data_IF_285607527562
#
_entry.id   IF_285607527562
#
_cell.length_a   1.000
_cell.length_b   1.000
_cell.length_c   1.000
_cell.angle_alpha   90.00
_cell.angle_beta   90.00
_cell.angle_gamma   90.00
#
_symmetry.space_group_name_H-M   'P 1'
#
loop_
_entity.id
_entity.type
_entity.pdbx_description
1 polymer ?
#
# COMPACT_ATOMS: atom_id res chain seq x y z
N UNK A 1 10.31 -8.31 -25.14
CA UNK A 1 8.61 -7.34 -24.74
C UNK A 1 9.32 -6.87 -23.18
N UNK A 2 8.81 -5.69 -23.31
CA UNK A 2 9.41 -4.84 -22.35
C UNK A 2 7.95 -4.66 -21.33
N UNK A 3 8.65 -5.55 -20.24
CA UNK A 3 7.55 -5.87 -19.05
C UNK A 3 7.07 -4.65 -18.59
N UNK A 4 5.93 -3.83 -18.54
CA UNK A 4 5.62 -2.74 -17.97
C UNK A 4 4.69 -3.22 -17.05
N UNK A 5 6.02 -3.00 -15.63
CA UNK A 5 5.47 -3.26 -14.11
C UNK A 5 4.80 -2.20 -13.76
N UNK A 6 4.72 -1.38 -14.45
CA UNK A 6 3.84 -0.43 -13.65
C UNK A 6 2.37 -0.10 -14.37
N UNK A 7 2.14 -1.11 -14.75
CA UNK A 7 0.46 -1.00 -14.91
C UNK A 7 -0.31 -1.14 -13.68
N UNK A 8 -1.42 -0.45 -13.90
CA UNK A 8 -2.32 -0.26 -12.94
C UNK A 8 -3.29 -0.77 -13.03
N UNK A 9 -3.92 -1.75 -12.17
CA UNK A 9 -4.74 -2.72 -12.22
C UNK A 9 -6.29 -1.66 -12.70
N UNK A 10 -7.37 -2.67 -13.22
CA UNK A 10 -8.29 -2.61 -13.35
C UNK A 10 -9.11 -2.72 -12.57
N UNK A 11 -10.67 -2.52 -12.77
CA UNK A 11 -11.60 -2.63 -11.77
C UNK A 11 -11.94 -4.04 -11.54
N UNK A 12 -11.77 -4.96 -12.98
CA UNK A 12 -12.08 -6.23 -12.66
C UNK A 12 -11.11 -7.09 -12.23
N UNK A 13 -9.33 -6.50 -12.52
CA UNK A 13 -8.38 -7.17 -12.12
C UNK A 13 -8.40 -6.85 -10.32
N UNK A 14 -8.81 -6.10 -9.85
CA UNK A 14 -9.04 -5.42 -8.41
C UNK A 14 -9.82 -6.58 -7.70
N UNK A 15 -11.20 -6.58 -8.66
CA UNK A 15 -12.50 -7.80 -7.93
C UNK A 15 -11.41 -9.37 -7.84
N UNK A 16 -10.99 -9.52 -9.16
CA UNK A 16 -9.98 -10.52 -8.86
C UNK A 16 -9.18 -11.03 -8.20
N UNK A 17 -8.27 -10.07 -7.67
CA UNK A 17 -7.27 -10.19 -6.87
C UNK A 17 -7.80 -9.73 -5.53
N UNK A 18 -8.78 -9.25 -4.95
CA UNK A 18 -9.14 -9.07 -3.86
C UNK A 18 -10.71 -10.15 -3.14
N UNK A 19 -10.94 -10.35 -4.12
CA UNK A 19 -12.38 -11.09 -4.27
C UNK A 19 -13.91 -10.49 -4.02
N UNK A 20 -13.64 -9.47 -4.12
CA UNK A 20 -14.68 -8.21 -3.89
C UNK A 20 -14.60 -7.17 -4.46
N UNK A 21 -15.86 -6.78 -4.66
CA UNK A 21 -16.79 -5.63 -5.85
C UNK A 21 -16.56 -3.94 -4.89
N UNK A 22 -17.31 -4.46 -3.17
CA UNK A 22 -17.36 -3.30 -2.96
C UNK A 22 -15.86 -2.34 -2.62
N UNK A 23 -15.40 -1.23 -2.73
CA UNK A 23 -13.83 -0.53 -2.58
C UNK A 23 -13.69 -0.37 -0.96
N UNK A 24 -14.55 -0.83 0.41
CA UNK A 24 -14.50 -0.79 1.42
C UNK A 24 -13.71 -2.07 1.77
N UNK A 25 -14.58 -2.81 1.29
CA UNK A 25 -14.05 -4.64 1.16
C UNK A 25 -12.71 -4.49 0.57
N UNK A 26 -12.78 -4.26 -0.54
CA UNK A 26 -11.33 -4.49 -0.98
C UNK A 26 -10.00 -3.17 -0.43
N UNK A 27 -10.50 -2.08 0.21
CA UNK A 27 -9.10 -1.73 1.15
C UNK A 27 -8.74 -2.38 2.08
N UNK A 28 -9.82 -3.36 2.62
CA UNK A 28 -10.03 -3.89 3.90
C UNK A 28 -8.72 -5.21 3.67
N UNK A 29 -9.25 -5.72 2.52
CA UNK A 29 -8.28 -6.72 1.99
C UNK A 29 -6.68 -6.09 1.56
N UNK A 30 -6.98 -5.45 0.95
CA UNK A 30 -5.42 -5.15 0.82
C UNK A 30 -4.69 -4.85 1.82
N UNK A 31 -5.21 -3.93 2.61
CA UNK A 31 -4.28 -3.81 4.25
C UNK A 31 -4.02 -4.80 4.55
N UNK A 32 -5.33 -5.96 4.47
CA UNK A 32 -4.81 -7.37 5.55
C UNK A 32 -3.57 -7.82 4.83
N UNK A 33 -3.79 -8.38 3.33
CA UNK A 33 -2.19 -8.61 3.04
C UNK A 33 -0.85 -7.18 2.92
N UNK A 34 -0.93 -6.62 3.11
CA UNK A 34 -0.02 -5.54 3.09
C UNK A 34 0.48 -4.76 1.63
N UNK A 35 -0.45 -4.82 1.38
CA UNK A 35 -0.39 -4.31 -0.37
C UNK A 35 -0.81 -2.73 -0.51
N UNK A 36 0.45 -1.78 -0.85
CA UNK A 36 0.01 -0.21 -0.97
C UNK A 36 -1.13 0.13 -1.85
N UNK A 37 -1.92 0.96 -1.80
CA UNK A 37 -2.65 1.11 -2.33
C UNK A 37 -3.02 3.00 -2.46
N UNK A 38 -3.21 3.36 -3.44
CA UNK A 38 -4.05 4.64 -3.82
C UNK A 38 -5.33 5.16 -3.88
N UNK A 39 -6.26 5.91 -3.33
CA UNK A 39 -7.42 6.85 -3.25
C UNK A 39 -7.49 7.22 -4.90
N UNK A 40 -8.54 7.23 -5.25
CA UNK A 40 -8.82 7.93 -6.44
C UNK A 40 -9.86 9.05 -5.73
N UNK A 41 -10.36 10.19 -6.37
CA UNK A 41 -11.29 11.28 -5.89
C UNK A 41 -12.64 10.46 -6.50
N UNK A 42 -13.39 9.45 -6.45
CA UNK A 42 -14.12 8.44 -6.34
C UNK A 42 -14.39 7.54 -5.14
N UNK A 43 -13.11 7.62 -4.47
CA UNK A 43 -12.91 6.73 -3.35
C UNK A 43 -12.83 5.12 -3.60
N UNK A 44 -12.05 5.07 -4.72
CA UNK A 44 -11.97 3.31 -5.53
C UNK A 44 -10.22 3.31 -4.64
N UNK A 45 -10.19 2.40 -4.51
CA UNK A 45 -8.77 1.77 -4.45
C UNK A 45 -7.71 1.89 -5.93
N UNK A 46 -6.46 2.31 -5.97
CA UNK A 46 -5.91 1.76 -7.24
C UNK A 46 -4.94 1.37 -7.14
N UNK A 47 -4.39 0.28 -7.22
CA UNK A 47 -3.48 -0.65 -7.14
C UNK A 47 -2.47 -0.73 -8.58
N UNK A 48 -0.89 -0.80 -8.34
CA UNK A 48 -0.73 -1.29 -9.37
C UNK A 48 0.11 -2.86 -9.41
N UNK A 49 0.58 -3.52 -10.29
CA UNK A 49 0.87 -4.91 -10.28
C UNK A 49 2.49 -4.42 -9.35
N UNK A 50 3.47 -3.85 -9.57
CA UNK A 50 4.55 -3.42 -8.94
C UNK A 50 3.84 -3.78 -7.40
N UNK A 51 2.95 -3.12 -6.63
CA UNK A 51 2.55 -3.22 -5.51
C UNK A 51 1.86 -4.69 -4.62
N UNK A 52 1.28 -5.07 -5.84
CA UNK A 52 1.04 -6.47 -5.22
C UNK A 52 2.28 -7.84 -5.49
N UNK A 53 3.32 -7.56 -6.60
CA UNK A 53 3.97 -8.45 -6.71
C UNK A 53 5.34 -8.19 -5.26
N UNK A 54 5.68 -6.75 -5.17
CA UNK A 54 6.44 -6.72 -4.04
C UNK A 54 6.12 -5.66 -3.41
N UNK A 55 4.65 -6.27 -2.34
CA UNK A 55 4.02 -5.64 -1.36
C UNK A 55 5.01 -4.68 0.07
N UNK A 56 6.10 -5.22 0.22
CA UNK A 56 7.14 -5.06 1.22
C UNK A 56 8.08 -3.60 0.70
N UNK A 57 7.85 -3.39 -0.43
CA UNK A 57 9.34 -2.21 -0.76
C UNK A 57 9.04 -1.24 -0.61
N UNK A 58 7.52 -0.71 -0.02
CA UNK A 58 7.88 0.65 0.83
C UNK A 58 7.14 0.34 2.04
N UNK A 59 7.78 -0.50 2.74
CA UNK A 59 7.52 0.17 4.30
C UNK A 59 9.18 0.90 4.28
N UNK A 60 8.65 1.67 4.46
CA UNK A 60 9.45 2.68 4.94
C UNK A 60 10.30 2.43 6.44
N UNK A 61 11.28 1.74 6.38
CA UNK A 61 12.47 1.41 8.11
C UNK A 61 11.81 2.62 9.10
N UNK A 62 10.82 2.73 9.45
CA UNK A 62 10.93 3.73 10.35
C UNK A 62 12.17 3.93 10.73
N UNK A 63 12.48 5.18 10.31
CA UNK A 63 13.84 5.74 10.75
C UNK A 63 13.92 5.84 12.29
N UNK A 64 13.79 5.13 13.06
CA UNK A 64 14.22 5.19 14.95
C UNK A 64 14.61 6.23 14.98
N UNK A 65 15.79 6.88 14.10
CA UNK A 65 16.66 7.56 14.80
C UNK A 65 15.66 9.07 14.69
N UNK A 66 15.00 9.38 15.87
CA UNK A 66 14.85 10.04 15.89
C UNK A 66 15.75 10.65 17.25
N UNK A 67 16.91 11.39 17.42
CA UNK A 67 17.50 11.07 18.52
C UNK A 67 16.36 11.55 19.37
N UNK A 68 16.46 10.61 21.20
CA UNK A 68 15.54 11.35 21.77
C UNK A 68 16.44 12.51 22.95
N UNK A 69 16.00 14.00 22.19
CA UNK A 69 16.83 15.20 22.93
C UNK A 69 16.02 15.34 24.61
N UNK A 70 15.24 14.47 25.11
CA UNK A 70 14.95 14.22 26.17
C UNK A 70 15.41 13.88 27.59
N UNK A 71 16.81 13.70 26.83
CA UNK A 71 17.43 13.01 28.19
C UNK A 71 18.37 13.53 28.86
N UNK A 72 18.65 14.61 28.90
CA UNK A 72 19.06 15.77 30.04
C UNK A 72 18.38 16.86 30.32
N UNK A 73 17.94 16.51 31.76
CA UNK A 73 17.79 17.98 32.45
C UNK A 73 17.73 17.27 34.31
N UNK A 74 18.40 16.63 34.68
CA UNK A 74 18.20 16.86 36.14
C UNK A 74 19.44 16.08 37.08
N UNK A 75 20.01 16.95 37.74
CA UNK A 75 21.78 16.69 38.44
C UNK A 75 22.79 18.20 38.43
#
# INVERSE_FOLDING_TARGET
MATILNEMLTEQQLIELTGYTKASAQIKQLKLQGIHYHLRSDGKPVVTWTAVNYPFTHRAVANDNVPNFGAISNG
#
